data_IF_041320377761
#
_entry.id   IF_041320377761
#
_cell.length_a   1.000
_cell.length_b   1.000
_cell.length_c   1.000
_cell.angle_alpha   90.00
_cell.angle_beta   90.00
_cell.angle_gamma   90.00
#
_symmetry.space_group_name_H-M   'P 1'
#
loop_
_entity.id
_entity.type
_entity.pdbx_description
1 polymer ?
#
# COMPACT_ATOMS: atom_id res chain seq x y z
N UNK A 1 -17.25 -67.72 -39.30
CA UNK A 1 -16.75 -65.88 -39.15
C UNK A 1 -17.52 -65.29 -37.71
N UNK A 2 -16.86 -65.38 -36.78
CA UNK A 2 -17.17 -64.55 -35.92
C UNK A 2 -16.65 -63.99 -34.79
N UNK A 3 -16.37 -62.65 -35.04
CA UNK A 3 -15.27 -61.75 -34.01
C UNK A 3 -16.12 -60.62 -33.44
N UNK A 4 -16.06 -60.77 -32.14
CA UNK A 4 -16.72 -59.68 -31.04
C UNK A 4 -15.47 -58.29 -31.32
N UNK A 5 -15.96 -57.42 -31.26
CA UNK A 5 -15.49 -56.13 -31.00
C UNK A 5 -15.99 -55.23 -30.55
N UNK A 6 -15.42 -55.11 -28.87
CA UNK A 6 -15.38 -54.46 -27.65
C UNK A 6 -15.47 -52.70 -27.98
N UNK A 7 -15.87 -51.80 -27.41
CA UNK A 7 -16.01 -50.21 -27.14
C UNK A 7 -16.16 -50.21 -26.38
N UNK A 8 -14.41 -49.59 -25.71
CA UNK A 8 -14.39 -48.94 -24.36
C UNK A 8 -14.68 -47.40 -24.58
N UNK A 9 -15.43 -47.14 -23.80
CA UNK A 9 -15.73 -45.20 -24.01
C UNK A 9 -14.93 -44.89 -22.65
N UNK A 10 -13.97 -43.88 -22.93
CA UNK A 10 -12.89 -43.05 -22.30
C UNK A 10 -13.69 -41.88 -21.76
N UNK A 11 -14.20 -41.97 -20.44
CA UNK A 11 -14.60 -40.35 -20.02
C UNK A 11 -13.65 -39.35 -19.85
N UNK A 12 -13.80 -38.31 -20.13
CA UNK A 12 -12.44 -37.33 -19.85
C UNK A 12 -13.49 -36.54 -18.40
N UNK A 13 -11.98 -36.64 -17.55
CA UNK A 13 -12.28 -36.30 -15.80
C UNK A 13 -12.03 -34.39 -16.11
N UNK A 14 -13.12 -33.68 -16.33
CA UNK A 14 -12.91 -32.31 -16.03
C UNK A 14 -12.81 -31.69 -15.10
N UNK A 15 -11.68 -31.87 -14.50
CA UNK A 15 -10.85 -30.95 -13.38
C UNK A 15 -11.78 -29.99 -13.06
N UNK A 16 -12.52 -28.96 -12.41
CA UNK A 16 -12.80 -27.83 -12.02
C UNK A 16 -11.52 -27.33 -11.40
N UNK A 17 -10.97 -26.07 -11.94
CA UNK A 17 -9.51 -25.54 -10.52
C UNK A 17 -10.32 -24.90 -9.92
N UNK A 18 -10.70 -24.84 -8.66
CA UNK A 18 -11.04 -24.11 -7.81
C UNK A 18 -10.19 -22.93 -7.76
N UNK A 19 -10.67 -21.51 -7.95
CA UNK A 19 -9.78 -20.44 -7.42
C UNK A 19 -10.29 -20.14 -6.43
N UNK A 20 -9.24 -20.87 -4.96
CA UNK A 20 -9.42 -20.46 -3.69
C UNK A 20 -9.18 -18.75 -3.82
N UNK A 21 -10.00 -18.13 -3.65
CA UNK A 21 -10.05 -16.64 -3.08
C UNK A 21 -9.34 -16.61 -1.33
N UNK A 22 -8.84 -16.55 -0.91
CA UNK A 22 -7.82 -16.27 0.34
C UNK A 22 -8.24 -14.67 0.63
N UNK A 23 -9.52 -14.62 0.45
CA UNK A 23 -9.99 -13.24 1.38
C UNK A 23 -9.20 -13.10 2.63
N UNK A 24 -7.74 -13.00 3.00
CA UNK A 24 -7.83 -11.90 3.93
C UNK A 24 -8.21 -10.73 4.44
N UNK A 25 -8.83 -10.68 5.33
CA UNK A 25 -9.78 -9.55 5.77
C UNK A 25 -8.77 -9.10 6.60
N UNK A 26 -7.52 -7.99 5.78
CA UNK A 26 -6.87 -6.80 6.51
C UNK A 26 -7.68 -5.73 5.89
N UNK A 27 -8.14 -5.49 6.14
CA UNK A 27 -8.67 -3.75 6.16
C UNK A 27 -8.21 -2.97 4.37
N UNK A 28 -8.76 -2.46 3.78
CA UNK A 28 -7.76 -1.66 2.94
C UNK A 28 -6.75 -0.99 3.41
N UNK A 29 -6.00 -0.64 2.76
CA UNK A 29 -4.78 0.27 2.90
C UNK A 29 -5.33 1.55 2.59
N UNK A 30 -5.75 2.68 3.52
CA UNK A 30 -5.91 4.22 3.17
C UNK A 30 -4.27 5.24 2.90
N UNK A 31 -4.67 6.07 1.88
CA UNK A 31 -3.72 7.19 2.09
C UNK A 31 -4.62 7.84 3.33
N UNK A 32 -3.07 8.63 4.45
CA UNK A 32 -2.74 9.31 5.22
C UNK A 32 -2.20 10.84 5.55
N UNK A 33 -2.34 11.65 5.68
CA UNK A 33 -1.32 12.47 5.75
C UNK A 33 0.51 12.60 6.49
N UNK A 34 1.13 12.58 6.24
CA UNK A 34 2.77 12.87 6.96
C UNK A 34 2.36 14.16 8.22
N UNK A 35 2.66 13.73 9.26
CA UNK A 35 2.21 14.41 10.42
C UNK A 35 3.57 14.22 11.28
N UNK A 36 3.67 15.31 11.94
CA UNK A 36 5.00 14.85 13.04
C UNK A 36 4.98 13.60 13.80
N UNK A 37 3.59 13.09 14.38
CA UNK A 37 3.31 12.46 15.22
C UNK A 37 3.90 11.12 14.37
N UNK A 38 3.16 10.88 13.16
CA UNK A 38 3.68 9.49 12.69
C UNK A 38 5.28 9.41 11.93
N UNK A 39 5.54 10.54 11.53
CA UNK A 39 7.40 10.67 11.71
C UNK A 39 7.67 10.45 12.43
N UNK A 40 7.40 11.07 13.91
CA UNK A 40 8.57 10.51 15.41
C UNK A 40 7.85 8.56 15.20
N UNK A 41 6.64 8.26 14.65
CA UNK A 41 6.22 7.07 15.45
C UNK A 41 7.35 6.14 14.05
N UNK A 42 7.55 6.36 13.15
CA UNK A 42 8.92 5.87 11.93
C UNK A 42 10.26 6.19 12.65
N UNK A 43 10.76 7.06 13.21
CA UNK A 43 11.40 7.32 13.82
C UNK A 43 12.03 6.15 15.00
N UNK A 44 10.78 6.52 16.32
CA UNK A 44 11.30 5.76 16.84
C UNK A 44 11.07 3.84 16.71
N UNK A 45 10.57 3.83 15.47
CA UNK A 45 10.22 2.04 15.13
C UNK A 45 12.11 1.92 14.19
N UNK A 46 12.61 2.74 13.38
CA UNK A 46 13.97 2.68 12.72
C UNK A 46 15.03 2.56 13.83
N UNK A 47 15.04 3.41 14.91
CA UNK A 47 16.05 3.86 15.81
C UNK A 47 15.58 2.19 16.64
N UNK A 48 14.75 1.83 16.82
CA UNK A 48 14.66 0.82 17.79
C UNK A 48 15.00 -0.34 17.17
N UNK A 49 14.90 -1.68 18.25
CA UNK A 49 15.33 -3.57 17.77
C UNK A 49 13.98 -4.44 17.80
N UNK A 50 13.45 -3.97 17.47
CA UNK A 50 11.81 -4.89 16.87
C UNK A 50 11.74 -4.61 15.49
N UNK A 51 12.60 -5.62 15.27
CA UNK A 51 12.75 -5.92 13.24
C UNK A 51 11.89 -7.40 13.05
N UNK A 52 10.70 -7.44 12.37
CA UNK A 52 10.58 -8.96 11.67
C UNK A 52 11.88 -9.62 11.18
N UNK A 53 11.51 -11.02 11.56
CA UNK A 53 12.52 -11.50 10.58
C UNK A 53 12.52 -11.72 8.90
N UNK A 54 11.73 -11.14 8.50
CA UNK A 54 11.61 -10.90 6.87
C UNK A 54 12.52 -9.50 6.75
N UNK A 55 12.13 -8.59 7.63
CA UNK A 55 13.23 -7.81 7.17
C UNK A 55 14.79 -7.70 7.15
N UNK A 56 15.42 -8.79 7.71
CA UNK A 56 16.69 -9.36 7.72
C UNK A 56 17.70 -8.34 8.39
N UNK A 57 18.65 -7.83 8.02
CA UNK A 57 20.05 -6.98 8.49
C UNK A 57 19.59 -5.78 7.72
N UNK A 58 18.68 -5.66 6.87
CA UNK A 58 18.65 -4.35 6.30
C UNK A 58 17.85 -3.54 7.01
N UNK A 59 18.71 -2.03 7.37
CA UNK A 59 18.54 -0.60 7.55
C UNK A 59 18.13 0.45 7.15
N UNK A 60 17.19 1.26 7.26
CA UNK A 60 17.58 2.31 6.14
C UNK A 60 17.44 3.73 7.13
N UNK A 61 17.83 4.77 6.90
CA UNK A 61 17.63 5.91 7.45
C UNK A 61 16.90 7.00 6.39
N UNK A 62 16.18 7.62 6.95
CA UNK A 62 15.07 8.66 5.82
C UNK A 62 15.15 10.04 6.05
N UNK A 63 15.76 10.79 5.20
CA UNK A 63 15.76 12.08 5.26
C UNK A 63 14.40 13.05 4.59
N UNK A 64 13.14 12.28 4.25
CA UNK A 64 12.31 12.50 3.91
C UNK A 64 10.91 11.57 3.78
N UNK A 65 9.32 11.59 4.13
CA UNK A 65 9.01 10.81 4.43
C UNK A 65 7.85 11.29 3.07
N UNK A 66 7.58 10.71 1.97
CA UNK A 66 7.26 11.35 0.96
C UNK A 66 5.65 10.99 0.75
N UNK A 67 5.07 9.69 1.16
CA UNK A 67 3.62 9.29 1.40
C UNK A 67 3.63 8.53 2.45
N UNK A 68 2.17 8.55 3.02
CA UNK A 68 1.88 7.73 4.04
C UNK A 68 0.73 6.69 3.65
N UNK A 69 0.30 5.39 3.96
CA UNK A 69 -0.75 4.75 4.10
C UNK A 69 -1.21 4.14 5.49
N UNK A 70 -2.54 3.98 5.58
CA UNK A 70 -2.54 2.93 7.16
C UNK A 70 -3.21 2.23 6.46
N UNK A 71 -3.43 0.74 7.83
CA UNK A 71 -4.48 -0.48 7.21
C UNK A 71 -4.75 -0.44 9.30
N UNK A 72 -5.90 -0.44 8.86
CA UNK A 72 -6.37 -0.80 11.00
C UNK A 72 -6.83 -2.19 10.46
N UNK A 73 -6.59 -3.19 11.40
CA UNK A 73 -6.64 -3.94 11.84
C UNK A 73 -6.99 -4.64 13.14
N UNK A 74 -6.15 -5.72 13.80
CA UNK A 74 -5.93 -5.32 15.60
C UNK A 74 -4.98 -4.55 15.81
N UNK A 75 -4.92 -3.45 15.37
CA UNK A 75 -3.69 -2.91 15.47
C UNK A 75 -3.71 -1.82 14.21
N UNK A 76 -2.94 -0.65 14.25
CA UNK A 76 -2.70 0.27 12.69
C UNK A 76 -1.26 -0.36 11.99
N UNK A 77 -1.35 -0.98 10.75
CA UNK A 77 -0.21 -1.05 9.92
C UNK A 77 -0.16 0.28 9.22
N UNK A 78 1.31 0.83 9.37
CA UNK A 78 1.76 2.12 8.53
C UNK A 78 2.45 1.50 7.49
N UNK A 79 1.97 1.98 6.23
CA UNK A 79 3.33 2.09 4.76
C UNK A 79 3.62 3.59 4.21
N UNK A 80 5.39 3.55 5.03
CA UNK A 80 5.97 5.12 5.05
C UNK A 80 6.85 4.44 3.30
N UNK A 81 6.47 5.97 2.42
CA UNK A 81 7.57 5.95 1.62
C UNK A 81 8.36 6.83 1.85
N UNK A 82 9.33 6.62 1.79
CA UNK A 82 11.16 7.26 2.12
C UNK A 82 11.79 7.59 1.23
N UNK A 83 12.16 9.15 1.28
CA UNK A 83 13.53 9.45 0.60
C UNK A 83 14.92 9.43 1.44
N UNK A 84 15.77 8.05 1.01
CA UNK A 84 16.77 7.98 2.27
C UNK A 84 18.06 7.03 2.06
N UNK A 85 19.20 6.27 3.08
CA UNK A 85 19.97 5.65 2.64
C UNK A 85 19.86 4.66 3.12
N UNK A 86 20.62 3.36 2.06
CA UNK A 86 20.55 1.91 3.06
C UNK A 86 21.65 2.50 3.68
N UNK A 87 21.80 1.39 4.95
CA UNK A 87 23.12 2.04 6.32
C UNK A 87 23.00 0.88 6.84
N UNK A 88 23.76 0.79 7.70
CA UNK A 88 24.47 -1.27 8.50
C UNK A 88 23.49 -0.76 9.74
N UNK A 89 23.19 0.37 10.73
CA UNK A 89 22.55 0.75 11.49
C UNK A 89 21.40 2.18 11.61
N UNK A 90 20.15 1.71 11.77
CA UNK A 90 19.46 3.08 11.44
C UNK A 90 19.25 4.00 12.73
N UNK A 91 19.41 4.90 13.14
CA UNK A 91 18.79 6.34 14.36
C UNK A 91 17.26 6.85 13.85
N UNK A 92 17.21 6.36 12.65
CA UNK A 92 15.72 6.91 12.48
C UNK A 92 16.38 7.62 11.45
N UNK A 93 16.62 9.19 11.31
CA UNK A 93 16.38 9.84 10.74
C UNK A 93 18.02 10.13 10.20
N UNK A 94 18.32 10.37 8.85
CA UNK A 94 19.59 10.25 8.23
C UNK A 94 20.52 11.32 8.97
N UNK A 95 21.59 10.68 9.39
CA UNK A 95 22.78 11.80 9.92
C UNK A 95 23.44 12.49 8.45
N UNK A 96 23.81 13.65 8.91
CA UNK A 96 24.72 14.45 7.84
C UNK A 96 25.73 13.50 6.56
N UNK A 97 26.30 12.90 8.08
CA UNK A 97 27.38 12.28 7.29
C UNK A 97 27.10 11.15 6.45
N UNK A 98 25.54 10.38 6.79
CA UNK A 98 24.61 9.15 5.42
C UNK A 98 24.40 9.79 4.23
N UNK A 99 24.32 11.22 4.60
CA UNK A 99 23.91 12.01 3.46
C UNK A 99 24.53 12.42 2.38
N UNK A 100 25.81 12.62 2.74
CA UNK A 100 26.98 13.01 2.06
C UNK A 100 27.60 12.17 1.91
N UNK A 101 27.31 10.71 1.72
CA UNK A 101 27.89 9.39 1.47
C UNK A 101 27.17 8.52 0.62
N UNK A 102 25.58 8.93 0.51
CA UNK A 102 24.79 8.06 -0.03
C UNK A 102 24.09 8.80 -1.45
N UNK A 103 23.64 8.23 -2.33
CA UNK A 103 22.40 8.80 -2.82
C UNK A 103 21.46 8.19 -2.25
N UNK A 104 20.36 9.52 -2.61
CA UNK A 104 19.04 9.57 -1.93
C UNK A 104 18.18 8.34 -2.81
N UNK A 105 17.63 7.59 -2.21
CA UNK A 105 16.85 5.93 -2.67
C UNK A 105 15.54 6.12 -2.32
N UNK A 106 14.78 5.87 -2.74
CA UNK A 106 12.98 5.80 -2.22
C UNK A 106 13.14 4.35 -1.41
N UNK A 107 12.26 4.40 -0.73
CA UNK A 107 12.67 2.93 0.50
C UNK A 107 10.59 2.70 0.76
N UNK A 108 10.02 1.80 0.71
CA UNK A 108 8.73 1.81 2.06
C UNK A 108 9.16 0.82 2.78
N UNK A 109 8.50 1.53 3.88
CA UNK A 109 8.98 1.05 5.44
C UNK A 109 7.39 0.33 5.79
N UNK A 110 7.04 -0.58 5.55
CA UNK A 110 5.80 -0.97 6.79
C UNK A 110 5.80 -1.13 8.41
N UNK A 111 5.29 -0.60 9.39
CA UNK A 111 5.68 -0.67 10.81
C UNK A 111 4.01 -1.56 10.94
N UNK A 112 4.30 -1.87 12.05
CA UNK A 112 3.04 -2.39 12.74
C UNK A 112 2.91 -1.71 14.72
N UNK A 113 1.97 -1.10 14.50
CA UNK A 113 1.93 -0.58 15.70
C UNK A 113 0.13 -0.89 16.57
N UNK A 114 0.21 -1.36 17.91
CA UNK A 114 -0.77 -1.77 19.00
C UNK A 114 -0.70 -0.96 20.39
N UNK A 115 -1.21 0.05 20.36
CA UNK A 115 -0.66 1.14 21.67
C UNK A 115 -0.67 0.30 23.11
N UNK A 116 -2.55 -0.38 23.16
CA UNK A 116 -2.76 -1.24 24.37
C UNK A 116 -1.56 -2.08 23.98
N UNK A 117 -0.63 -2.56 23.67
CA UNK A 117 0.37 -3.70 24.16
C UNK A 117 1.61 -3.23 24.35
N UNK A 118 1.68 -1.83 23.72
CA UNK A 118 3.59 -1.43 23.40
C UNK A 118 3.82 -1.99 22.21
N UNK A 119 3.22 -2.32 21.44
CA UNK A 119 3.80 -3.57 20.43
C UNK A 119 4.05 -2.10 19.25
N UNK A 120 5.51 -1.82 18.45
CA UNK A 120 6.04 -1.14 17.60
C UNK A 120 7.07 -2.36 17.09
N UNK A 121 6.64 -2.62 15.94
CA UNK A 121 7.48 -3.57 14.38
C UNK A 121 7.85 -3.01 13.21
N UNK A 122 9.14 -3.14 12.97
CA UNK A 122 9.44 -2.94 11.41
C UNK A 122 8.97 -4.23 10.81
N UNK A 123 8.02 -4.50 9.81
CA UNK A 123 7.43 -5.68 9.39
C UNK A 123 8.21 -5.85 8.32
N UNK A 124 8.54 -4.67 7.02
CA UNK A 124 8.64 -5.03 6.06
C UNK A 124 9.98 -3.52 5.63
N UNK A 125 10.55 -3.70 4.88
CA UNK A 125 12.09 -2.65 4.12
C UNK A 125 12.32 -3.44 2.91
N UNK A 126 11.81 -2.49 1.70
CA UNK A 126 12.26 -2.43 0.54
C UNK A 126 12.38 -1.50 -0.23
N UNK A 127 13.74 -1.45 -1.25
CA UNK A 127 13.51 -0.26 -2.45
C UNK A 127 11.93 -0.25 -2.81
N UNK A 128 12.08 1.15 -3.14
CA UNK A 128 11.04 2.04 -4.10
C UNK A 128 11.66 1.48 -5.41
N UNK A 129 10.46 0.61 -6.25
CA UNK A 129 11.12 0.30 -7.19
C UNK A 129 10.87 1.79 -8.02
N UNK A 130 11.69 2.48 -8.73
CA UNK A 130 11.64 4.09 -9.71
C UNK A 130 10.51 3.35 -10.58
N UNK A 131 8.99 4.13 -10.59
CA UNK A 131 8.83 4.08 -11.31
C UNK A 131 9.39 4.91 -12.67
N UNK A 132 9.62 3.67 -13.58
CA UNK A 132 10.25 4.23 -14.90
C UNK A 132 9.16 4.65 -15.29
N UNK A 133 9.17 6.12 -15.35
CA UNK A 133 7.78 7.51 -15.74
C UNK A 133 7.80 7.34 -17.27
N UNK A 134 6.90 6.06 -17.90
CA UNK A 134 6.11 5.72 -18.66
C UNK A 134 5.46 6.94 -19.64
N UNK A 135 5.90 8.20 -18.96
CA UNK A 135 5.14 9.44 -19.72
C UNK A 135 5.13 9.24 -20.79
N UNK A 136 4.97 8.49 -21.86
CA UNK A 136 5.02 8.42 -23.22
C UNK A 136 3.63 9.47 -23.85
N UNK A 137 3.40 10.74 -23.17
CA UNK A 137 2.47 11.05 -23.80
C UNK A 137 3.04 12.41 -24.99
N UNK A 138 3.83 12.01 -25.37
CA UNK A 138 4.08 13.74 -26.88
C UNK A 138 2.91 13.91 -28.15
N UNK A 139 1.79 14.92 -28.31
CA UNK A 139 1.22 14.74 -29.05
C UNK A 139 0.71 14.81 -30.58
N UNK A 140 0.40 13.79 -31.07
CA UNK A 140 -0.08 14.30 -32.26
C UNK A 140 -0.46 15.14 -32.85
N UNK A 141 -0.58 15.88 -33.92
CA UNK A 141 -1.13 17.20 -34.42
C UNK A 141 -2.01 16.82 -35.79
N UNK A 142 -3.77 16.39 -35.48
CA UNK A 142 -4.33 16.09 -36.49
C UNK A 142 -5.12 17.19 -36.54
N UNK A 143 -5.03 18.23 -37.68
CA UNK A 143 -6.36 19.36 -38.17
C UNK A 143 -7.97 18.78 -38.55
N UNK A 144 -8.78 19.31 -38.46
CA UNK A 144 -9.86 19.83 -39.06
C UNK A 144 -10.82 18.91 -39.27
N UNK A 145 -12.40 19.08 -38.78
CA UNK A 145 -13.27 19.29 -39.38
C UNK A 145 -14.39 19.13 -38.09
N UNK A 146 -14.85 20.71 -38.37
CA UNK A 146 -16.82 21.41 -38.26
C UNK A 146 -17.39 19.86 -37.98
N UNK A 147 -18.50 20.69 -37.01
CA UNK A 147 -19.92 20.92 -37.22
C UNK A 147 -20.93 20.30 -35.55
N UNK A 148 -20.91 21.69 -34.90
CA UNK A 148 -22.00 21.93 -34.84
C UNK A 148 -23.12 21.47 -33.48
N UNK A 149 -23.54 21.58 -32.97
CA UNK A 149 -25.04 21.69 -32.23
C UNK A 149 -25.01 21.32 -30.98
N UNK A 150 -24.86 22.21 -29.69
CA UNK A 150 -26.26 23.13 -29.08
C UNK A 150 -27.19 21.93 -28.26
N UNK A 151 -27.08 22.20 -26.61
CA UNK A 151 -28.19 21.88 -25.83
C UNK A 151 -27.79 21.50 -24.45
N UNK A 152 -27.38 22.13 -23.70
CA UNK A 152 -29.04 22.26 -22.74
C UNK A 152 -29.45 21.42 -21.73
N UNK A 153 -29.71 20.82 -20.57
CA UNK A 153 -29.85 21.79 -19.17
C UNK A 153 -29.68 20.02 -17.99
N UNK A 154 -29.31 20.96 -17.05
CA UNK A 154 -29.97 21.42 -15.70
C UNK A 154 -30.70 20.00 -14.88
N UNK A 155 -31.13 20.05 -13.34
CA UNK A 155 -31.21 19.35 -12.30
C UNK A 155 -30.27 18.47 -11.86
N UNK A 156 -29.91 18.85 -10.52
CA UNK A 156 -30.23 18.92 -9.07
C UNK A 156 -30.68 17.15 -8.34
N UNK A 157 -29.95 16.98 -7.54
CA UNK A 157 -30.38 16.32 -6.74
C UNK A 157 -29.39 16.69 -5.03
N UNK A 158 -30.20 16.88 -4.53
CA UNK A 158 -30.02 17.21 -2.78
C UNK A 158 -30.60 15.94 -2.15
N UNK A 159 -29.98 15.14 -1.21
CA UNK A 159 -30.42 14.36 -0.37
C UNK A 159 -28.87 14.13 0.14
N UNK A 160 -28.50 13.80 1.63
CA UNK A 160 -29.12 13.81 2.80
C UNK A 160 -28.92 14.12 3.68
N UNK A 161 -29.95 14.95 4.37
CA UNK A 161 -29.31 15.32 5.88
C UNK A 161 -28.97 14.38 6.86
N UNK A 162 -27.98 14.92 8.32
CA UNK A 162 -28.32 14.60 9.41
C UNK A 162 -29.18 13.31 10.11
N UNK A 163 -27.87 12.63 9.92
CA UNK A 163 -28.23 11.96 11.51
C UNK A 163 -27.24 11.05 12.19
N UNK A 164 -26.34 11.34 12.75
CA UNK A 164 -25.86 10.22 14.35
C UNK A 164 -25.01 11.38 14.90
N UNK A 165 -25.89 11.87 15.72
CA UNK A 165 -25.49 12.63 17.09
C UNK A 165 -26.20 11.93 18.35
N UNK A 166 -25.37 11.27 18.85
CA UNK A 166 -25.56 10.68 20.67
C UNK A 166 -25.12 9.53 20.54
N UNK A 167 -24.06 9.03 20.85
CA UNK A 167 -23.57 7.57 21.92
C UNK A 167 -22.68 7.92 22.36
N UNK A 168 -22.90 8.85 23.27
CA UNK A 168 -21.67 9.32 24.33
C UNK A 168 -22.61 9.23 25.65
N UNK A 169 -22.97 7.97 26.41
CA UNK A 169 -23.41 7.76 27.66
C UNK A 169 -22.64 6.36 28.36
N UNK A 170 -22.12 6.70 29.31
CA UNK A 170 -21.95 5.82 30.01
C UNK A 170 -20.95 4.38 29.77
N UNK A 171 -20.32 4.32 30.40
CA UNK A 171 -19.13 3.27 31.33
C UNK A 171 -18.21 4.20 31.88
N UNK A 172 -18.94 4.02 33.44
CA UNK A 172 -17.84 3.99 34.44
C UNK A 172 -17.12 5.57 35.24
#
# INVERSE_FOLDING_TARGET
MRASLSILVAFPALAAARDVVTIGMTGSWHPADVTEDNTKLLGTALSGSSFSKSVGDKRVCYSEVTSLETQVVAGTNYRFHISGCDVTDSDGECSTSALSSCELSGFVVQIFEQSWTNTLKVTNIKAEEAATASSSSTPAPTPASTSTSASSSEETMLQSSVQQRAMFSDFV
#
